data_IF_947958266472
#
_entry.id   IF_947958266472
#
_cell.length_a   1.000
_cell.length_b   1.000
_cell.length_c   1.000
_cell.angle_alpha   90.00
_cell.angle_beta   90.00
_cell.angle_gamma   90.00
#
_symmetry.space_group_name_H-M   'P 1'
#
loop_
_entity.id
_entity.type
_entity.pdbx_description
1 polymer ?
#
# COMPACT_ATOMS: atom_id res chain seq x y z
N UNK A 1 -3.97 11.65 -20.71
CA UNK A 1 -4.68 9.91 -20.15
C UNK A 1 -4.68 10.30 -18.69
N UNK A 2 -4.16 11.08 -17.65
CA UNK A 2 -4.61 11.05 -16.33
C UNK A 2 -5.78 11.81 -15.58
N UNK A 3 -4.96 13.50 -16.10
CA UNK A 3 -6.53 14.33 -15.95
C UNK A 3 -7.77 14.01 -16.07
N UNK A 4 -8.31 13.61 -17.25
CA UNK A 4 -9.11 13.08 -17.39
C UNK A 4 -9.81 12.25 -16.60
N UNK A 5 -9.02 11.34 -16.49
CA UNK A 5 -9.50 9.89 -14.86
C UNK A 5 -9.85 10.94 -13.80
N UNK A 6 -9.04 11.86 -13.29
CA UNK A 6 -9.11 12.38 -12.21
C UNK A 6 -9.86 13.44 -12.07
N UNK A 7 -10.44 13.83 -13.35
CA UNK A 7 -12.20 14.59 -13.44
C UNK A 7 -12.88 13.55 -13.34
N UNK A 8 -13.29 12.67 -13.93
CA UNK A 8 -14.18 11.75 -13.90
C UNK A 8 -14.50 10.96 -12.45
N UNK A 9 -13.16 10.70 -11.96
CA UNK A 9 -13.22 10.11 -10.37
C UNK A 9 -14.04 11.03 -9.34
N UNK A 10 -13.55 12.75 -9.32
CA UNK A 10 -14.17 13.80 -8.83
C UNK A 10 -15.85 13.95 -9.24
N UNK A 11 -16.22 13.54 -10.34
CA UNK A 11 -17.45 13.67 -10.74
C UNK A 11 -18.16 12.58 -10.20
N UNK A 12 -17.82 11.37 -9.72
CA UNK A 12 -18.63 9.92 -9.30
C UNK A 12 -18.78 10.59 -7.71
N UNK A 13 -17.50 11.19 -7.11
CA UNK A 13 -17.38 11.61 -5.51
C UNK A 13 -18.37 12.23 -5.34
N UNK A 14 -18.94 13.09 -6.06
CA UNK A 14 -19.98 14.43 -6.22
C UNK A 14 -20.91 14.24 -6.37
N UNK A 15 -21.56 13.45 -7.29
CA UNK A 15 -22.62 12.37 -7.36
C UNK A 15 -23.31 11.79 -6.19
N UNK A 16 -22.30 10.54 -5.62
CA UNK A 16 -22.63 10.12 -4.46
C UNK A 16 -22.43 10.95 -3.09
N UNK A 17 -22.61 12.61 -3.23
CA UNK A 17 -22.34 13.25 -2.19
C UNK A 17 -21.13 12.86 -1.33
N UNK A 18 -20.18 12.92 -2.06
CA UNK A 18 -18.56 12.40 -0.74
C UNK A 18 -18.04 13.43 -0.58
N UNK A 19 -18.85 14.46 -1.02
CA UNK A 19 -17.85 15.93 -0.75
C UNK A 19 -16.88 16.36 -0.04
N UNK A 20 -16.50 15.76 0.81
CA UNK A 20 -14.94 15.86 2.00
C UNK A 20 -13.77 15.31 0.64
N UNK A 21 -14.02 14.14 0.02
CA UNK A 21 -12.81 13.21 -0.95
C UNK A 21 -12.99 14.11 -1.99
N UNK A 22 -14.13 14.66 -2.81
CA UNK A 22 -13.97 15.36 -3.85
C UNK A 22 -13.32 16.92 -3.93
N UNK A 23 -13.57 17.37 -2.47
CA UNK A 23 -12.61 18.26 -2.31
C UNK A 23 -11.48 17.75 -1.64
N UNK A 24 -11.04 17.17 -1.09
CA UNK A 24 -9.81 16.19 -1.02
C UNK A 24 -8.78 16.69 -2.63
N UNK A 25 -9.58 15.67 -3.29
CA UNK A 25 -8.90 15.23 -4.49
C UNK A 25 -8.68 16.35 -5.51
N UNK A 26 -9.94 17.33 -5.54
CA UNK A 26 -9.69 18.79 -6.29
C UNK A 26 -8.23 19.87 -5.71
N UNK A 27 -8.18 19.84 -4.54
CA UNK A 27 -6.96 20.38 -3.62
C UNK A 27 -5.97 20.11 -3.96
N UNK A 28 -5.64 18.12 -3.98
CA UNK A 28 -4.37 17.51 -4.87
C UNK A 28 -4.07 18.28 -5.86
N UNK A 29 -5.06 18.11 -7.11
CA UNK A 29 -5.43 18.13 -8.20
C UNK A 29 -4.29 19.45 -8.49
N UNK A 30 -5.03 20.82 -7.70
CA UNK A 30 -4.34 21.96 -8.09
C UNK A 30 -2.73 22.28 -7.35
N UNK A 31 -2.61 21.18 -6.39
CA UNK A 31 -1.37 21.06 -6.09
C UNK A 31 -0.19 20.75 -6.81
N UNK A 32 -0.32 19.66 -7.31
CA UNK A 32 0.38 18.78 -8.67
C UNK A 32 0.25 19.51 -9.58
N UNK A 33 -0.22 20.95 -9.91
CA UNK A 33 -0.07 21.74 -11.79
C UNK A 33 -1.24 21.13 -12.63
N UNK A 34 -2.04 19.89 -12.49
CA UNK A 34 -2.36 19.27 -13.12
C UNK A 34 -4.13 20.16 -13.15
N UNK A 35 -4.39 21.36 -12.59
CA UNK A 35 -4.89 21.86 -13.20
C UNK A 35 -4.53 23.37 -13.82
N UNK A 36 -4.53 23.88 -14.70
CA UNK A 36 -3.66 25.08 -15.42
C UNK A 36 -5.49 26.12 -14.98
N UNK A 37 -4.91 26.97 -14.06
CA UNK A 37 -4.84 28.36 -13.74
C UNK A 37 -6.36 28.61 -14.43
N UNK A 38 -7.11 28.50 -12.96
CA UNK A 38 -8.60 29.69 -13.41
C UNK A 38 -9.59 29.29 -12.37
N UNK A 39 -9.88 28.21 -11.22
CA UNK A 39 -10.44 27.98 -10.60
C UNK A 39 -10.41 29.15 -8.99
N UNK A 40 -11.13 30.11 -8.72
CA UNK A 40 -11.40 30.42 -7.47
C UNK A 40 -11.95 29.52 -6.57
N UNK A 41 -11.46 29.50 -4.84
CA UNK A 41 -11.91 28.76 -4.05
C UNK A 41 -13.74 28.44 -3.89
N UNK A 42 -14.06 29.65 -4.27
CA UNK A 42 -15.73 30.11 -3.95
C UNK A 42 -16.72 29.40 -5.09
N UNK A 43 -16.57 28.49 -5.46
CA UNK A 43 -16.95 27.59 -6.53
C UNK A 43 -17.90 26.59 -5.59
N UNK A 44 -18.44 26.54 -4.53
CA UNK A 44 -19.64 26.10 -4.06
C UNK A 44 -20.87 26.18 -4.71
N UNK A 45 -21.03 26.54 -5.93
CA UNK A 45 -22.70 26.73 -6.72
C UNK A 45 -23.17 25.77 -7.57
N UNK A 46 -24.10 25.30 -7.52
CA UNK A 46 -24.71 23.59 -8.21
C UNK A 46 -24.25 23.58 -9.75
N UNK A 47 -24.33 22.09 -10.36
CA UNK A 47 -24.55 21.61 -11.73
C UNK A 47 -23.07 22.62 -12.95
N UNK A 48 -22.68 23.42 -12.57
CA UNK A 48 -21.79 23.86 -13.73
C UNK A 48 -20.38 23.55 -14.39
N UNK A 49 -19.63 22.79 -13.97
CA UNK A 49 -18.56 22.83 -13.62
C UNK A 49 -18.10 21.72 -14.77
N UNK A 50 -19.39 20.42 -14.80
CA UNK A 50 -18.85 18.82 -15.48
C UNK A 50 -19.17 18.97 -17.37
N UNK A 51 -20.08 20.00 -17.09
CA UNK A 51 -20.64 19.57 -18.68
C UNK A 51 -19.65 20.19 -19.74
N UNK A 52 -18.65 20.93 -19.82
CA UNK A 52 -17.94 21.78 -20.71
C UNK A 52 -16.73 21.42 -20.78
N UNK A 53 -16.58 20.18 -20.19
CA UNK A 53 -15.27 18.77 -20.62
C UNK A 53 -15.66 17.88 -21.42
N UNK A 54 -17.07 17.45 -20.80
CA UNK A 54 -17.81 16.31 -21.41
C UNK A 54 -18.12 15.55 -22.57
N UNK A 55 -18.10 16.59 -23.55
CA UNK A 55 -19.11 17.06 -24.52
C UNK A 55 -18.25 16.28 -26.27
N UNK A 56 -17.53 15.15 -25.41
CA UNK A 56 -17.41 14.49 -26.55
C UNK A 56 -18.32 13.08 -26.14
N UNK A 57 -18.67 12.43 -27.08
CA UNK A 57 -20.14 11.76 -27.11
C UNK A 57 -19.33 9.97 -26.52
N UNK A 58 -18.47 9.44 -26.89
CA UNK A 58 -17.77 8.79 -26.22
C UNK A 58 -17.17 9.14 -24.54
N UNK A 59 -17.11 9.96 -24.32
CA UNK A 59 -16.45 10.23 -22.82
C UNK A 59 -17.90 10.21 -21.87
N UNK A 60 -18.80 10.99 -22.60
CA UNK A 60 -20.19 11.02 -21.67
C UNK A 60 -20.36 9.33 -21.38
N UNK A 61 -20.55 8.55 -22.12
CA UNK A 61 -21.15 7.10 -22.17
C UNK A 61 -19.94 6.42 -21.14
N UNK A 62 -18.88 6.68 -21.30
CA UNK A 62 -18.24 6.02 -20.05
C UNK A 62 -18.09 6.99 -18.80
N UNK A 63 -18.68 8.03 -18.60
CA UNK A 63 -18.56 8.46 -17.27
C UNK A 63 -20.10 8.22 -16.57
N UNK A 64 -21.18 7.62 -18.24
CA UNK A 64 -22.58 7.59 -17.62
C UNK A 64 -21.99 5.72 -16.82
N UNK A 65 -21.55 4.80 -18.33
CA UNK A 65 -21.45 3.39 -17.54
C UNK A 65 -20.96 3.10 -16.40
N UNK A 66 -19.55 4.10 -16.18
CA UNK A 66 -19.06 4.39 -14.49
C UNK A 66 -19.92 4.66 -13.58
N UNK A 67 -20.81 5.37 -13.77
CA UNK A 67 -22.24 6.16 -12.66
C UNK A 67 -22.81 4.95 -12.35
N UNK A 68 -23.25 3.93 -13.79
CA UNK A 68 -23.86 2.79 -13.48
C UNK A 68 -23.69 1.30 -12.80
N UNK A 69 -22.02 1.73 -12.91
CA UNK A 69 -21.98 0.23 -12.30
C UNK A 69 -21.47 0.48 -10.94
N UNK A 70 -21.44 2.22 -10.60
CA UNK A 70 -21.10 1.96 -9.17
C UNK A 70 -22.99 2.16 -8.66
N UNK A 71 -23.96 2.45 -9.23
CA UNK A 71 -25.28 2.21 -8.85
C UNK A 71 -25.80 1.18 -8.73
N UNK A 72 -25.36 -0.13 -8.71
CA UNK A 72 -25.51 -1.49 -8.57
C UNK A 72 -25.45 -1.87 -7.15
N UNK A 73 -26.15 -2.56 -6.41
CA UNK A 73 -26.01 -2.51 -5.24
C UNK A 73 -25.59 -3.36 -4.57
N UNK A 74 -25.19 -4.82 -4.93
CA UNK A 74 -24.35 -5.86 -5.10
C UNK A 74 -22.92 -5.60 -5.45
N UNK A 75 -22.79 -5.22 -6.70
CA UNK A 75 -21.31 -4.34 -7.74
C UNK A 75 -20.28 -3.08 -6.56
N UNK A 76 -21.25 -2.42 -5.34
CA UNK A 76 -20.77 -1.54 -4.76
C UNK A 76 -19.46 -1.33 -4.05
N UNK A 77 -18.79 -2.76 -3.33
CA UNK A 77 -17.81 -2.94 -2.74
C UNK A 77 -16.41 -2.96 -3.59
N UNK A 78 -16.69 -3.82 -5.18
CA UNK A 78 -15.39 -3.36 -5.68
C UNK A 78 -15.18 -2.16 -6.34
N UNK A 79 -15.69 -1.21 -6.58
CA UNK A 79 -15.32 0.27 -7.01
C UNK A 79 -15.46 0.75 -5.75
N UNK A 80 -15.78 0.19 -4.51
CA UNK A 80 -15.02 0.86 -3.23
C UNK A 80 -13.74 0.41 -2.84
N UNK A 81 -13.45 -0.95 -2.61
CA UNK A 81 -12.04 -1.34 -2.54
C UNK A 81 -11.06 -0.48 -3.74
N UNK A 82 -11.17 -0.07 -4.97
CA UNK A 82 -11.02 0.39 -5.77
C UNK A 82 -10.77 1.61 -5.66
N UNK A 83 -11.44 2.39 -4.99
CA UNK A 83 -11.50 3.91 -4.69
C UNK A 83 -10.29 4.09 -3.77
N UNK A 84 -10.66 3.43 -2.24
CA UNK A 84 -9.66 3.21 -1.20
C UNK A 84 -8.40 2.82 -2.11
N UNK A 85 -8.03 1.87 -2.53
CA UNK A 85 -6.65 1.34 -3.29
C UNK A 85 -6.00 3.00 -4.18
N UNK A 86 -6.51 3.49 -4.95
CA UNK A 86 -6.27 4.27 -5.54
C UNK A 86 -5.55 5.52 -4.81
N UNK A 87 -6.82 5.86 -3.66
CA UNK A 87 -6.23 7.03 -2.79
C UNK A 87 -4.95 7.00 -1.59
N UNK A 88 -4.93 5.40 -1.25
CA UNK A 88 -3.67 5.18 -0.69
C UNK A 88 -2.54 5.57 -1.78
N UNK A 89 -2.47 4.35 -2.54
CA UNK A 89 -1.68 4.97 -3.77
C UNK A 89 -1.14 5.59 -3.82
N UNK A 90 -2.02 6.78 -4.00
CA UNK A 90 -1.55 8.47 -4.31
C UNK A 90 -1.09 9.07 -3.03
N UNK A 91 -2.02 8.24 -1.92
CA UNK A 91 -1.23 9.26 -0.84
C UNK A 91 0.24 8.60 -0.89
N UNK A 92 0.44 7.68 -0.63
CA UNK A 92 1.87 6.92 -0.72
C UNK A 92 2.72 7.46 -1.51
N UNK A 93 1.89 7.85 -3.01
CA UNK A 93 3.28 8.46 -4.51
C UNK A 93 3.62 10.04 -3.69
N UNK A 94 2.77 10.16 -2.77
CA UNK A 94 3.08 11.73 -2.62
C UNK A 94 3.66 12.35 -1.62
N UNK A 95 4.53 11.35 -0.12
CA UNK A 95 4.37 10.56 0.29
C UNK A 95 3.81 11.37 1.88
N UNK A 96 2.44 10.85 1.53
CA UNK A 96 1.30 12.01 2.69
C UNK A 96 0.91 10.60 3.20
N UNK A 97 2.08 10.06 4.03
CA UNK A 97 1.51 9.04 5.22
C UNK A 97 0.40 8.79 5.65
N UNK A 98 -0.09 9.87 6.71
CA UNK A 98 -1.30 9.82 7.19
C UNK A 98 -2.24 9.94 6.43
N UNK A 99 -2.08 10.80 5.37
CA UNK A 99 -3.46 10.60 4.68
C UNK A 99 -4.07 9.33 4.05
N UNK A 100 -2.54 8.40 3.87
CA UNK A 100 -2.93 6.98 3.14
C UNK A 100 -3.47 6.67 4.42
N UNK A 101 -3.23 6.41 5.66
CA UNK A 101 -3.40 5.88 6.59
C UNK A 101 -5.00 6.25 7.13
N UNK A 102 -5.66 7.75 7.06
CA UNK A 102 -6.81 7.99 7.20
C UNK A 102 -7.90 7.15 6.14
N UNK A 103 -7.18 7.20 4.48
CA UNK A 103 -8.49 6.77 3.77
C UNK A 103 -7.82 4.68 4.27
N UNK A 104 -7.16 4.25 5.23
CA UNK A 104 -7.04 2.76 5.35
C UNK A 104 -7.86 2.90 6.43
N UNK A 105 -8.10 3.56 7.04
CA UNK A 105 -8.89 3.59 8.71
C UNK A 105 -10.44 3.45 8.47
N UNK A 106 -10.58 4.59 7.44
CA UNK A 106 -11.71 4.53 6.78
C UNK A 106 -12.65 3.22 6.14
N UNK A 107 -11.47 2.96 4.76
CA UNK A 107 -11.83 1.33 4.56
C UNK A 107 -12.43 0.73 6.04
N UNK A 108 -11.37 0.43 6.86
CA UNK A 108 -11.80 -0.58 7.69
C UNK A 108 -13.20 -0.06 8.46
N UNK A 109 -13.09 1.35 8.61
CA UNK A 109 -14.54 1.38 9.93
C UNK A 109 -16.18 1.20 8.66
N UNK A 110 -15.89 1.06 7.73
CA UNK A 110 -16.74 0.77 6.69
C UNK A 110 -16.90 -0.35 6.24
N UNK A 111 -16.13 -1.58 7.06
CA UNK A 111 -15.99 -2.66 6.96
C UNK A 111 -15.88 -3.38 5.37
N UNK A 112 -15.13 -2.22 4.57
CA UNK A 112 -14.62 -2.71 3.56
C UNK A 112 -12.95 -3.46 3.65
N UNK A 113 -12.72 -4.40 3.44
CA UNK A 113 -11.91 -5.71 3.27
C UNK A 113 -10.40 -5.43 2.80
N UNK A 114 -9.36 -4.96 3.33
CA UNK A 114 -8.03 -4.86 2.70
C UNK A 114 -7.40 -5.73 2.01
N UNK A 115 -7.04 -5.52 1.10
CA UNK A 115 -6.44 -7.01 -0.36
C UNK A 115 -4.85 -6.58 -0.39
N UNK A 116 -4.39 -7.58 -0.78
CA UNK A 116 -2.94 -7.80 -0.86
C UNK A 116 -2.36 -6.50 -1.81
N UNK A 117 -2.93 -5.94 -2.56
CA UNK A 117 -2.85 -4.44 -3.01
C UNK A 117 -2.37 -3.12 -1.74
N UNK A 118 -3.58 -3.40 -1.50
CA UNK A 118 -3.61 -2.45 -0.36
C UNK A 118 -2.67 -2.52 0.53
N UNK A 119 -2.11 -3.26 1.24
CA UNK A 119 -0.95 -3.54 1.82
C UNK A 119 0.24 -3.30 1.32
N UNK A 120 0.24 -3.95 -0.22
CA UNK A 120 1.54 -3.60 -1.55
C UNK A 120 1.71 -1.52 -0.95
N UNK A 121 0.52 -1.35 -1.36
CA UNK A 121 0.95 0.45 -1.40
C UNK A 121 1.05 0.65 -0.05
N UNK A 122 0.74 0.74 0.83
CA UNK A 122 1.05 0.99 2.37
C UNK A 122 2.68 0.57 2.66
N UNK A 123 3.00 -0.37 2.28
CA UNK A 123 4.41 -0.77 2.34
C UNK A 123 5.28 -0.35 1.87
N UNK A 124 5.09 -0.01 0.21
CA UNK A 124 5.86 0.86 -0.82
C UNK A 124 5.81 2.37 -0.15
N UNK A 125 4.90 2.87 0.46
CA UNK A 125 5.15 3.95 1.24
C UNK A 125 6.28 4.08 2.23
N UNK A 126 5.58 3.47 3.30
CA UNK A 126 6.64 3.20 4.74
C UNK A 126 7.73 3.12 4.11
N UNK A 127 8.24 2.23 3.24
CA UNK A 127 9.43 1.70 2.16
C UNK A 127 10.41 2.91 2.09
N UNK A 128 9.62 3.56 1.06
CA UNK A 128 10.11 5.41 0.26
C UNK A 128 10.38 5.71 1.63
N UNK A 129 10.17 5.93 3.35
CA UNK A 129 10.07 6.85 4.03
C UNK A 129 10.95 6.28 5.04
N UNK A 130 12.18 5.09 4.78
CA UNK A 130 12.26 4.46 6.12
C UNK A 130 12.15 3.69 7.25
N UNK A 131 10.69 3.49 7.09
CA UNK A 131 9.58 3.99 8.05
C UNK A 131 9.40 2.02 8.32
N UNK A 132 10.12 1.23 8.43
CA UNK A 132 10.32 -0.19 8.63
C UNK A 132 9.93 -0.76 9.68
N UNK A 133 9.42 0.00 11.14
CA UNK A 133 8.80 -0.46 12.30
C UNK A 133 7.49 -0.26 11.97
N UNK A 134 6.80 0.48 11.16
CA UNK A 134 5.30 0.17 10.74
C UNK A 134 5.39 -1.21 9.62
N UNK A 135 5.97 -1.12 9.08
CA UNK A 135 5.60 -2.51 8.50
C UNK A 135 5.84 -3.45 9.34
N UNK A 136 6.57 -3.58 10.14
CA UNK A 136 6.20 -4.80 11.44
C UNK A 136 4.64 -4.06 12.36
N UNK A 137 4.15 -3.35 12.32
CA UNK A 137 2.91 -3.73 12.37
C UNK A 137 1.42 -3.54 11.52
N UNK A 138 2.05 -3.19 10.25
CA UNK A 138 1.35 -3.84 9.06
C UNK A 138 1.42 -5.24 9.42
N UNK A 139 2.12 -5.91 9.08
CA UNK A 139 2.58 -7.36 9.26
C UNK A 139 1.57 -8.15 10.32
N UNK A 140 1.43 -7.30 11.15
CA UNK A 140 0.02 -7.78 12.17
C UNK A 140 -0.99 -7.75 12.16
N UNK A 141 -1.29 -6.74 11.23
CA UNK A 141 -2.64 -6.98 10.49
C UNK A 141 -2.90 -7.88 9.64
N UNK A 142 -1.91 -7.90 8.60
CA UNK A 142 -2.06 -9.02 7.90
C UNK A 142 -2.49 -9.98 8.23
N UNK A 143 -1.37 -10.80 9.16
CA UNK A 143 -1.77 -12.01 9.73
C UNK A 143 -3.26 -12.47 10.11
N UNK A 144 -3.40 -11.39 11.12
CA UNK A 144 -5.09 -10.80 11.59
C UNK A 144 -6.33 -11.37 10.56
N UNK A 145 -5.81 -10.35 8.76
CA UNK A 145 -6.54 -10.87 8.23
C UNK A 145 -6.45 -11.87 7.55
N UNK A 146 -5.40 -12.88 7.67
CA UNK A 146 -5.32 -14.15 6.65
C UNK A 146 -5.82 -15.19 7.93
N UNK A 147 -5.85 -14.94 9.14
CA UNK A 147 -6.61 -15.78 10.48
C UNK A 147 -7.68 -15.66 10.23
N UNK A 148 -8.84 -14.91 9.76
CA UNK A 148 -9.84 -14.45 9.62
C UNK A 148 -10.46 -14.56 8.21
N UNK A 149 -9.55 -15.41 7.33
CA UNK A 149 -9.99 -15.44 5.73
C UNK A 149 -10.43 -14.81 5.34
N UNK A 150 -10.01 -13.35 5.39
CA UNK A 150 -10.34 -12.13 4.90
C UNK A 150 -9.41 -11.67 4.04
N UNK A 151 -8.10 -12.39 3.73
CA UNK A 151 -6.93 -11.93 2.61
C UNK A 151 -6.44 -13.57 2.49
N UNK A 152 -6.46 -13.07 0.92
CA UNK A 152 -5.33 -14.65 0.24
C UNK A 152 -3.71 -13.88 0.32
N UNK A 153 -2.74 -14.56 0.74
CA UNK A 153 -1.40 -14.00 0.98
C UNK A 153 -1.25 -14.63 -0.64
N UNK A 154 -0.31 -13.92 -1.19
CA UNK A 154 -0.01 -13.71 -2.66
C UNK A 154 1.50 -13.82 -2.55
N UNK A 155 2.49 -14.54 -3.30
CA UNK A 155 3.82 -14.40 -3.42
C UNK A 155 4.29 -13.44 -2.99
N UNK A 156 3.44 -12.22 -4.42
CA UNK A 156 4.19 -10.61 -4.17
C UNK A 156 3.77 -9.90 -3.05
N UNK A 157 2.94 -10.25 -2.17
CA UNK A 157 2.70 -9.76 -1.07
C UNK A 157 4.16 -9.95 0.14
N UNK A 158 4.30 -11.32 0.27
CA UNK A 158 5.55 -11.94 0.85
C UNK A 158 6.61 -11.93 0.15
N UNK A 159 6.88 -11.44 -0.63
CA UNK A 159 8.05 -10.93 -1.20
C UNK A 159 8.52 -9.82 -0.73
N UNK A 160 7.12 -8.53 -0.88
CA UNK A 160 7.47 -7.36 -0.97
C UNK A 160 7.81 -7.43 0.83
N UNK A 161 7.21 -8.23 1.80
CA UNK A 161 6.98 -8.16 3.14
C UNK A 161 9.10 -8.24 3.35
N UNK A 162 9.68 -9.32 2.87
CA UNK A 162 10.53 -9.77 2.99
C UNK A 162 11.73 -8.96 2.22
N UNK A 163 11.73 -8.53 1.28
CA UNK A 163 12.18 -7.55 0.86
C UNK A 163 12.47 -6.39 2.55
N UNK A 164 11.58 -5.91 2.81
CA UNK A 164 11.31 -4.71 3.20
C UNK A 164 11.90 -5.38 5.15
N UNK A 165 11.81 -6.23 5.16
CA UNK A 165 12.10 -6.80 6.36
C UNK A 165 13.83 -6.54 6.65
N UNK A 166 14.10 -7.32 5.62
CA UNK A 166 15.23 -6.90 4.94
C UNK A 166 16.41 -5.71 5.08
N UNK A 167 15.51 -5.04 4.32
CA UNK A 167 16.02 -3.75 4.46
C UNK A 167 16.18 -2.88 5.92
N UNK A 168 15.05 -3.01 6.62
CA UNK A 168 15.01 -2.69 7.95
C UNK A 168 16.01 -3.61 9.02
N UNK A 169 16.52 -4.36 8.17
CA UNK A 169 17.41 -5.26 9.43
C UNK A 169 17.05 -6.54 10.37
N UNK A 170 15.17 -6.37 10.50
CA UNK A 170 14.17 -6.99 11.41
C UNK A 170 13.92 -8.71 10.94
N UNK A 171 15.65 -9.42 11.21
CA UNK A 171 15.50 -10.44 10.68
C UNK A 171 15.01 -11.63 11.34
N UNK A 172 14.04 -11.63 12.52
CA UNK A 172 13.18 -12.17 12.73
C UNK A 172 11.78 -12.07 12.25
N UNK A 173 11.46 -11.09 11.91
CA UNK A 173 10.72 -10.99 10.49
C UNK A 173 10.78 -11.79 9.32
N UNK A 174 11.92 -11.63 8.74
CA UNK A 174 12.78 -12.13 8.10
C UNK A 174 12.33 -13.79 8.09
N UNK A 175 12.55 -14.35 8.81
CA UNK A 175 12.73 -15.52 9.03
C UNK A 175 11.00 -16.19 9.50
N UNK A 176 9.94 -15.72 9.86
CA UNK A 176 8.69 -15.32 9.77
C UNK A 176 8.06 -15.76 8.54
N UNK A 177 8.64 -14.92 7.98
CA UNK A 177 8.03 -14.56 6.25
C UNK A 177 8.42 -15.85 5.57
N UNK A 178 9.56 -16.54 5.89
CA UNK A 178 10.35 -17.44 5.16
C UNK A 178 9.61 -18.78 5.77
N UNK A 179 9.36 -18.89 6.65
CA UNK A 179 8.60 -20.05 7.33
C UNK A 179 7.63 -20.12 6.96
N UNK A 180 6.83 -19.17 6.67
CA UNK A 180 4.94 -18.81 5.84
C UNK A 180 4.94 -19.31 4.42
N UNK A 181 6.00 -18.78 3.98
CA UNK A 181 6.28 -19.15 2.69
C UNK A 181 6.62 -20.95 2.25
N UNK A 182 7.44 -21.31 3.46
CA UNK A 182 8.12 -22.36 3.43
C UNK A 182 6.44 -23.33 3.37
N UNK A 183 5.73 -23.17 4.31
CA UNK A 183 4.35 -23.78 5.13
C UNK A 183 3.37 -23.70 3.70
N UNK A 184 3.58 -22.75 3.17
CA UNK A 184 3.15 -22.71 1.83
C UNK A 184 3.16 -23.41 0.35
N UNK A 185 4.58 -23.36 0.41
CA UNK A 185 4.95 -23.73 -1.29
C UNK A 185 4.75 -23.00 -2.09
N UNK A 186 5.31 -21.51 -1.30
CA UNK A 186 5.66 -20.67 -2.29
C UNK A 186 7.44 -20.47 -2.61
N UNK A 187 7.26 -20.18 -3.96
CA UNK A 187 8.69 -20.21 -4.62
C UNK A 187 9.23 -18.84 -4.28
N UNK A 188 10.81 -18.65 -3.31
CA UNK A 188 11.50 -17.87 -2.85
C UNK A 188 12.28 -17.61 -3.03
N UNK A 189 13.05 -16.68 -4.28
CA UNK A 189 14.59 -16.34 -4.94
C UNK A 189 15.74 -16.03 -3.86
N UNK A 190 16.29 -16.91 -3.36
CA UNK A 190 17.14 -16.74 -2.49
C UNK A 190 18.34 -15.71 -3.16
N UNK A 191 18.88 -15.71 -4.15
CA UNK A 191 19.57 -15.17 -4.65
C UNK A 191 19.74 -13.37 -4.75
N UNK A 192 18.47 -12.96 -4.63
CA UNK A 192 17.44 -11.35 -4.52
C UNK A 192 17.89 -11.30 -3.56
N UNK A 193 17.79 -11.70 -2.29
CA UNK A 193 17.68 -11.41 -1.03
C UNK A 193 19.15 -12.08 -0.38
N UNK A 194 19.86 -12.78 -0.96
CA UNK A 194 21.31 -12.61 -0.73
C UNK A 194 22.37 -11.80 -1.36
N UNK A 195 21.89 -11.18 -2.35
CA UNK A 195 22.59 -10.06 -2.59
C UNK A 195 22.19 -8.63 -1.98
N UNK A 196 20.93 -8.46 -1.48
CA UNK A 196 20.50 -7.23 -1.26
C UNK A 196 21.28 -7.85 0.44
N UNK A 197 21.24 -8.82 0.92
CA UNK A 197 21.72 -8.24 2.47
C UNK A 197 23.13 -8.50 2.33
N UNK A 198 24.29 -8.76 1.08
CA UNK A 198 25.35 -7.89 0.98
C UNK A 198 25.64 -6.55 1.46
N UNK A 199 24.72 -6.19 0.45
CA UNK A 199 24.56 -4.81 -0.13
C UNK A 199 24.37 -3.92 1.06
N UNK A 200 23.53 -4.75 2.20
CA UNK A 200 23.23 -3.45 3.09
C UNK A 200 23.42 -4.29 4.51
N UNK A 201 24.60 -5.44 4.81
CA UNK A 201 24.10 -6.38 6.31
C UNK A 201 25.31 -6.98 6.01
N UNK A 202 26.45 -6.78 5.18
CA UNK A 202 27.50 -8.01 4.90
C UNK A 202 28.34 -7.94 6.40
N UNK A 203 28.12 -6.90 6.72
CA UNK A 203 29.60 -6.74 8.22
C UNK A 203 28.23 -6.88 9.58
N UNK A 204 27.23 -7.13 9.18
CA UNK A 204 26.42 -7.42 10.35
C UNK A 204 26.30 -8.41 11.08
N UNK A 205 27.01 -8.57 12.65
CA UNK A 205 27.58 -9.91 13.12
C UNK A 205 28.41 -10.79 12.65
N UNK A 206 29.10 -10.08 11.82
CA UNK A 206 30.36 -10.72 11.14
C UNK A 206 31.84 -11.54 11.97
N UNK A 207 31.82 -10.76 13.23
CA UNK A 207 32.67 -11.32 14.18
C UNK A 207 32.02 -11.70 15.57
N UNK A 208 30.76 -11.41 15.61
CA UNK A 208 30.16 -11.23 17.13
C UNK A 208 29.86 -13.41 17.24
N UNK A 209 30.03 -14.18 18.56
CA UNK A 209 29.82 -15.56 18.38
C UNK A 209 27.86 -15.30 19.27
N UNK A 210 27.44 -16.31 19.74
CA UNK A 210 25.82 -16.34 20.32
C UNK A 210 26.63 -16.28 22.25
N UNK A 211 27.72 -17.07 22.13
CA UNK A 211 28.55 -16.78 23.30
C UNK A 211 28.64 -14.98 24.02
N UNK A 212 29.38 -14.64 23.13
CA UNK A 212 29.62 -13.03 23.18
C UNK A 212 28.46 -12.23 23.78
N UNK A 213 27.23 -12.84 23.44
CA UNK A 213 26.63 -11.56 23.83
C UNK A 213 26.01 -11.10 24.90
N UNK A 214 25.54 -9.61 25.19
CA UNK A 214 25.52 -9.58 26.75
C UNK A 214 24.16 -9.36 27.10
N UNK A 215 23.42 -10.23 26.27
CA UNK A 215 22.03 -10.17 26.52
C UNK A 215 21.05 -11.48 25.89
N UNK A 216 19.90 -11.87 26.38
CA UNK A 216 18.94 -12.63 25.46
C UNK A 216 18.44 -12.14 24.04
N UNK A 217 18.26 -11.49 24.36
CA UNK A 217 17.45 -10.59 23.18
C UNK A 217 18.72 -10.55 21.72
N UNK A 218 20.01 -9.94 22.34
CA UNK A 218 20.88 -9.89 21.42
C UNK A 218 21.20 -10.85 20.68
N UNK A 219 21.57 -12.80 22.06
CA UNK A 219 21.52 -13.80 21.36
C UNK A 219 20.25 -14.04 20.18
N UNK A 220 19.30 -13.81 20.69
CA UNK A 220 17.82 -14.42 19.77
C UNK A 220 17.93 -13.35 18.12
N UNK A 221 18.39 -12.35 18.16
CA UNK A 221 18.67 -11.02 17.00
C UNK A 221 19.85 -11.61 16.21
N UNK A 222 20.77 -12.37 17.12
CA UNK A 222 22.14 -13.40 15.86
C UNK A 222 21.74 -14.40 15.19
N UNK A 223 21.39 -14.83 16.26
CA UNK A 223 20.47 -16.33 15.88
C UNK A 223 19.66 -16.35 14.59
N UNK A 224 18.53 -15.40 14.58
CA UNK A 224 18.03 -15.06 13.23
C UNK A 224 18.51 -14.20 12.12
N UNK A 225 19.50 -13.73 12.12
CA UNK A 225 21.06 -13.51 11.16
C UNK A 225 21.79 -14.80 10.71
N UNK A 226 21.97 -15.80 11.66
CA UNK A 226 22.86 -16.80 11.20
C UNK A 226 21.98 -17.93 10.59
N UNK A 227 21.22 -17.86 11.30
CA UNK A 227 19.33 -18.91 10.24
C UNK A 227 19.24 -18.01 9.13
N UNK A 228 19.07 -17.03 8.84
CA UNK A 228 18.95 -16.33 7.44
C UNK A 228 20.85 -16.37 6.66
N UNK A 229 21.33 -16.12 7.17
CA UNK A 229 22.64 -16.42 6.54
C UNK A 229 22.54 -17.83 5.62
N UNK A 230 22.68 -18.80 6.57
CA UNK A 230 22.46 -20.34 6.14
C UNK A 230 21.36 -20.35 5.07
N UNK A 231 20.15 -19.61 5.20
CA UNK A 231 19.25 -20.22 4.10
C UNK A 231 19.60 -19.38 2.48
N UNK A 232 20.55 -18.43 2.80
CA UNK A 232 20.83 -17.71 1.59
C UNK A 232 22.08 -18.11 0.91
N UNK A 233 22.60 -19.23 1.62
CA UNK A 233 24.01 -20.10 1.27
C UNK A 233 25.37 -18.71 1.57
N UNK A 234 25.25 -17.96 2.47
CA UNK A 234 26.37 -16.96 2.93
C UNK A 234 27.13 -17.75 4.13
N UNK A 235 28.40 -18.11 4.23
CA UNK A 235 29.36 -18.32 4.65
C UNK A 235 29.73 -17.75 5.83
#
# INVERSE_FOLDING_TARGET
>A
MGQDMYLLLVSAYQKRGLQREAKALLKQMKKVGLLNTGLSDDATGKHNLCEKTLNSPGKADLAIALAQILEDEDQTIFPLVYNFNSSIFFFCKARMIEDALKAYRRMLSMNVQPTSQTFSFLMRGYSSLGMYREITILWRDIKRFMKSDNLVGNRDLYELLLLNFLRGGYFERVMEVISHMRDHNMYADKWIYKIEFLRLHKNLYRSLKASNTRTEAQSKRLEHVQEFRKWVGID
#
